data_IF_279098842865
#
_entry.id   IF_279098842865
#
_cell.length_a   1.000
_cell.length_b   1.000
_cell.length_c   1.000
_cell.angle_alpha   90.00
_cell.angle_beta   90.00
_cell.angle_gamma   90.00
#
_symmetry.space_group_name_H-M   'P 1'
#
loop_
_entity.id
_entity.type
_entity.pdbx_description
1 polymer ?
#
# COMPACT_ATOMS: atom_id res chain seq x y z
N UNK A 1 23.15 -57.20 -26.42
CA UNK A 1 21.88 -57.16 -26.27
C UNK A 1 21.57 -56.14 -25.26
N UNK A 2 21.26 -54.69 -25.31
CA UNK A 2 20.92 -53.96 -24.26
C UNK A 2 19.55 -53.89 -24.36
N UNK A 3 18.86 -53.94 -23.53
CA UNK A 3 17.64 -53.71 -23.38
C UNK A 3 17.45 -52.75 -22.65
N UNK A 4 16.62 -51.35 -23.70
CA UNK A 4 16.36 -49.93 -23.16
C UNK A 4 14.67 -49.94 -22.15
N UNK A 5 15.35 -49.35 -21.29
CA UNK A 5 14.45 -49.37 -20.01
C UNK A 5 13.61 -48.15 -20.99
N UNK A 6 12.20 -48.23 -20.85
CA UNK A 6 11.56 -46.78 -21.28
C UNK A 6 10.80 -46.79 -20.15
N UNK A 7 11.62 -45.92 -19.68
CA UNK A 7 10.60 -44.70 -18.58
C UNK A 7 9.24 -44.10 -18.43
N UNK A 8 8.02 -45.16 -17.73
CA UNK A 8 6.84 -44.38 -18.37
C UNK A 8 6.65 -43.41 -17.30
N UNK A 9 6.35 -42.16 -18.01
CA UNK A 9 5.85 -41.14 -17.07
C UNK A 9 4.27 -41.36 -16.96
N UNK A 10 4.06 -41.27 -15.97
CA UNK A 10 3.02 -41.29 -15.04
C UNK A 10 2.10 -40.10 -14.40
N UNK A 11 1.73 -39.45 -15.75
CA UNK A 11 0.64 -38.39 -15.51
C UNK A 11 -0.19 -38.69 -14.37
N UNK A 12 0.16 -37.78 -12.88
CA UNK A 12 -1.13 -38.09 -12.17
C UNK A 12 -1.84 -36.38 -12.33
N UNK A 13 -2.79 -36.94 -13.24
CA UNK A 13 -3.85 -36.05 -12.92
C UNK A 13 -4.61 -35.74 -11.57
N UNK A 14 -4.39 -35.06 -11.02
CA UNK A 14 -4.74 -34.92 -9.65
C UNK A 14 -6.02 -33.32 -9.64
N UNK A 15 -6.95 -33.78 -10.25
CA UNK A 15 -8.35 -32.81 -9.98
C UNK A 15 -8.20 -32.11 -8.60
N UNK A 16 -8.21 -30.67 -8.70
CA UNK A 16 -8.76 -29.75 -7.63
C UNK A 16 -7.81 -29.56 -6.58
N UNK A 17 -6.68 -28.68 -7.12
CA UNK A 17 -5.02 -28.07 -6.07
C UNK A 17 -6.15 -26.64 -6.11
N UNK A 18 -6.44 -26.84 -4.82
CA UNK A 18 -6.43 -25.42 -3.84
C UNK A 18 -5.59 -24.59 -4.27
N UNK A 19 -4.90 -23.68 -5.40
CA UNK A 19 -3.82 -22.94 -5.33
C UNK A 19 -3.75 -22.20 -3.93
N UNK A 20 -2.79 -21.90 -3.37
CA UNK A 20 -3.06 -21.54 -2.29
C UNK A 20 -3.25 -19.60 -2.60
N UNK A 21 -3.66 -19.08 -1.88
CA UNK A 21 -3.73 -17.51 -1.81
C UNK A 21 -2.52 -16.92 -2.06
N UNK A 22 -2.05 -16.51 -3.04
CA UNK A 22 -0.65 -15.24 -3.35
C UNK A 22 -0.49 -14.02 -2.22
N UNK A 23 -1.97 -13.99 -2.44
CA UNK A 23 -2.59 -12.38 -1.79
C UNK A 23 -3.57 -12.38 -0.69
N UNK A 24 -3.81 -11.66 0.27
CA UNK A 24 -4.63 -11.72 1.37
C UNK A 24 -6.06 -11.41 0.99
N UNK A 25 -5.92 -10.63 0.21
CA UNK A 25 -7.45 -10.11 -0.73
C UNK A 25 -7.51 -10.85 -1.86
N UNK A 26 -8.49 -11.45 -1.76
CA UNK A 26 -9.52 -12.02 -2.87
C UNK A 26 -10.20 -11.42 -3.83
N UNK A 27 -10.22 -11.86 -5.09
CA UNK A 27 -10.59 -11.36 -5.98
C UNK A 27 -11.95 -11.66 -6.38
N UNK A 28 -13.22 -11.36 -6.09
CA UNK A 28 -13.89 -12.29 -6.90
C UNK A 28 -14.79 -11.71 -8.19
N UNK A 29 -14.80 -10.68 -8.80
CA UNK A 29 -14.66 -10.41 -10.50
C UNK A 29 -14.24 -11.78 -11.21
N UNK A 30 -15.07 -11.95 -12.59
CA UNK A 30 -14.62 -12.83 -13.17
C UNK A 30 -13.48 -12.06 -13.94
N UNK A 31 -13.10 -10.95 -14.40
CA UNK A 31 -11.93 -10.50 -14.31
C UNK A 31 -10.96 -10.77 -13.61
N UNK A 32 -10.66 -10.41 -12.42
CA UNK A 32 -10.16 -10.55 -11.15
C UNK A 32 -9.59 -11.74 -10.83
N UNK A 33 -10.34 -13.06 -10.98
CA UNK A 33 -10.58 -14.45 -10.78
C UNK A 33 -9.52 -14.75 -11.94
N UNK A 34 -9.53 -14.30 -13.46
CA UNK A 34 -8.91 -14.53 -14.42
C UNK A 34 -7.31 -14.12 -14.42
N UNK A 35 -7.34 -12.84 -13.77
CA UNK A 35 -6.41 -12.45 -13.91
C UNK A 35 -4.78 -13.37 -12.53
N UNK A 36 -6.04 -13.42 -11.61
CA UNK A 36 -4.98 -14.52 -10.19
C UNK A 36 -4.79 -15.40 -10.96
N UNK A 37 -5.66 -16.28 -11.67
CA UNK A 37 -5.31 -17.82 -12.01
C UNK A 37 -4.13 -17.27 -13.11
N UNK A 38 -3.99 -16.33 -13.85
CA UNK A 38 -2.83 -16.10 -14.94
C UNK A 38 -1.94 -15.80 -14.31
N UNK A 39 -1.90 -14.98 -13.21
CA UNK A 39 -0.65 -14.86 -12.02
C UNK A 39 0.38 -16.18 -11.87
N UNK A 40 -0.65 -16.84 -11.18
CA UNK A 40 -0.50 -18.15 -10.11
C UNK A 40 0.33 -19.22 -11.74
N UNK A 41 -0.66 -19.30 -12.83
CA UNK A 41 -0.10 -20.48 -13.98
C UNK A 41 0.79 -19.91 -14.91
N UNK A 42 0.64 -18.54 -15.89
CA UNK A 42 2.01 -17.96 -16.51
C UNK A 42 2.10 -16.52 -16.54
N UNK A 43 2.72 -16.42 -15.41
CA UNK A 43 2.72 -14.95 -14.87
C UNK A 43 3.38 -13.77 -15.98
N UNK A 44 4.22 -14.37 -17.10
CA UNK A 44 4.67 -13.09 -17.89
C UNK A 44 3.15 -12.80 -19.36
N UNK A 45 2.65 -14.15 -19.28
CA UNK A 45 0.97 -13.21 -19.43
C UNK A 45 0.13 -12.18 -18.97
N UNK A 46 0.31 -12.17 -17.86
CA UNK A 46 -0.16 -10.85 -17.29
C UNK A 46 -0.97 -9.14 -17.64
N UNK A 47 0.84 -9.21 -18.04
CA UNK A 47 0.31 -7.42 -18.29
C UNK A 47 -0.22 -7.92 -19.77
N UNK A 48 0.00 -8.44 -20.81
CA UNK A 48 -0.99 -8.49 -22.34
C UNK A 48 -1.84 -8.92 -21.63
N UNK A 49 -2.74 -9.18 -20.73
CA UNK A 49 -4.35 -9.49 -20.65
C UNK A 49 -4.32 -8.44 -19.87
N UNK A 50 -4.13 -8.04 -18.76
CA UNK A 50 -4.55 -6.56 -18.43
C UNK A 50 -4.53 -5.32 -19.41
N UNK A 51 -3.21 -4.89 -20.78
CA UNK A 51 -3.95 -3.96 -21.49
C UNK A 51 -4.66 -4.59 -22.38
N UNK A 52 -5.32 -6.08 -22.43
CA UNK A 52 -6.25 -6.44 -23.19
C UNK A 52 -7.91 -5.79 -22.86
N UNK A 53 -7.89 -6.21 -21.29
CA UNK A 53 -9.07 -5.69 -19.93
C UNK A 53 -9.31 -4.20 -20.56
N UNK A 54 -8.11 -3.66 -20.37
CA UNK A 54 -8.36 -1.87 -20.25
C UNK A 54 -8.99 -1.74 -21.42
N UNK A 55 -8.24 -2.41 -22.55
CA UNK A 55 -8.88 -1.75 -23.63
C UNK A 55 -10.18 -2.04 -24.28
N UNK A 56 -10.53 -3.27 -23.35
CA UNK A 56 -12.17 -3.81 -23.71
C UNK A 56 -12.92 -2.50 -22.88
N UNK A 57 -12.32 -2.26 -21.61
CA UNK A 57 -13.27 -1.50 -20.35
C UNK A 57 -13.16 -0.11 -21.63
N UNK A 58 -12.21 0.55 -21.74
CA UNK A 58 -11.75 1.56 -22.96
C UNK A 58 -13.43 1.61 -23.95
N UNK A 59 -13.39 0.60 -24.81
CA UNK A 59 -14.73 0.23 -25.81
C UNK A 59 -16.03 0.26 -25.01
N UNK A 60 -16.19 -0.68 -24.09
CA UNK A 60 -17.10 -0.58 -23.72
C UNK A 60 -18.03 0.71 -22.98
N UNK A 61 -17.06 1.39 -22.35
CA UNK A 61 -17.31 3.43 -21.79
C UNK A 61 -17.61 3.88 -23.05
N UNK A 62 -16.85 4.02 -24.21
CA UNK A 62 -17.44 4.77 -25.20
C UNK A 62 -18.32 4.36 -26.15
N UNK A 63 -18.91 3.32 -26.05
CA UNK A 63 -20.04 2.90 -27.02
C UNK A 63 -21.19 2.75 -26.00
N UNK A 64 -20.86 3.09 -24.55
CA UNK A 64 -21.75 3.07 -23.64
C UNK A 64 -22.01 5.19 -23.52
N UNK A 65 -20.98 5.82 -23.66
CA UNK A 65 -21.48 6.86 -23.58
C UNK A 65 -21.89 7.75 -25.08
N UNK A 66 -22.02 7.31 -26.23
CA UNK A 66 -22.85 7.08 -27.66
C UNK A 66 -24.42 6.37 -26.93
N UNK A 67 -24.19 5.70 -26.54
CA UNK A 67 -25.49 5.10 -26.34
C UNK A 67 -26.42 5.86 -25.41
N UNK A 68 -26.25 6.52 -24.36
CA UNK A 68 -26.77 7.51 -23.26
C UNK A 68 -26.72 9.39 -24.25
N UNK A 69 -25.99 9.19 -25.15
CA UNK A 69 -25.90 10.53 -26.23
C UNK A 69 -27.53 10.10 -27.00
N UNK A 70 -27.64 9.53 -27.52
CA UNK A 70 -28.74 8.69 -28.33
C UNK A 70 -30.37 8.76 -27.58
N UNK A 71 -30.03 8.43 -26.32
CA UNK A 71 -31.01 7.99 -26.14
C UNK A 71 -31.32 8.34 -24.59
N UNK A 72 -32.59 9.34 -23.94
CA UNK A 72 -32.93 9.82 -22.65
C UNK A 72 -33.79 9.01 -21.57
N UNK A 73 -33.42 7.63 -22.23
CA UNK A 73 -34.52 6.76 -21.08
C UNK A 73 -33.97 7.01 -19.65
N UNK A 74 -34.74 6.86 -18.48
CA UNK A 74 -34.67 6.09 -17.47
C UNK A 74 -33.57 5.06 -17.20
N UNK A 75 -34.09 4.16 -17.67
CA UNK A 75 -33.82 2.81 -17.93
C UNK A 75 -32.30 2.89 -18.60
N UNK A 76 -32.36 3.73 -19.25
CA UNK A 76 -30.30 3.19 -20.10
C UNK A 76 -29.48 4.25 -18.76
N UNK A 77 -30.13 5.07 -18.23
CA UNK A 77 -29.28 6.02 -17.17
C UNK A 77 -29.17 4.99 -16.04
N UNK A 78 -30.16 4.20 -15.76
CA UNK A 78 -29.58 3.05 -14.48
C UNK A 78 -28.77 2.17 -14.55
N UNK A 79 -29.20 1.47 -16.41
CA UNK A 79 -28.39 0.42 -16.33
C UNK A 79 -26.85 1.15 -16.54
N UNK A 80 -26.58 2.24 -17.08
CA UNK A 80 -25.56 2.84 -17.17
C UNK A 80 -24.32 3.00 -16.12
N UNK A 81 -25.60 3.51 -14.72
CA UNK A 81 -24.84 3.58 -13.52
C UNK A 81 -24.32 1.59 -13.06
N UNK A 82 -25.37 0.77 -13.60
CA UNK A 82 -24.68 -0.23 -12.73
C UNK A 82 -23.25 -0.95 -13.45
N UNK A 83 -23.11 -0.47 -14.84
CA UNK A 83 -22.50 -1.10 -15.47
C UNK A 83 -21.12 0.13 -15.28
N UNK A 84 -20.78 1.00 -14.70
CA UNK A 84 -20.06 2.15 -14.75
C UNK A 84 -19.55 1.67 -12.84
N UNK A 85 -20.24 1.04 -11.78
CA UNK A 85 -19.88 0.19 -10.76
C UNK A 85 -19.16 -1.13 -11.32
N UNK A 86 -19.69 -1.66 -12.08
CA UNK A 86 -19.39 -2.99 -12.70
C UNK A 86 -17.33 -2.92 -12.97
N UNK A 87 -17.13 -1.92 -13.89
CA UNK A 87 -16.18 -1.28 -14.39
C UNK A 87 -15.28 -0.58 -13.61
N UNK A 88 -15.43 -0.18 -12.38
CA UNK A 88 -14.72 0.37 -11.27
C UNK A 88 -14.50 -1.03 -10.76
N UNK A 89 -14.91 -1.98 -10.09
CA UNK A 89 -14.84 -3.01 -9.42
C UNK A 89 -13.60 -3.99 -10.39
N UNK A 90 -13.45 -3.91 -11.79
CA UNK A 90 -13.13 -4.57 -12.68
C UNK A 90 -11.59 -3.41 -12.56
N UNK A 91 -11.47 -2.53 -12.62
CA UNK A 91 -10.40 -1.11 -12.67
C UNK A 91 -9.40 -2.01 -10.76
N UNK A 92 -10.16 -1.82 -10.04
CA UNK A 92 -9.68 -2.39 -8.35
C UNK A 92 -9.37 -3.81 -8.75
N UNK A 93 -9.75 -4.69 -9.39
CA UNK A 93 -9.20 -5.74 -9.46
C UNK A 93 -7.62 -6.16 -10.21
N UNK A 94 -7.68 -5.20 -11.37
CA UNK A 94 -6.63 -4.96 -12.34
C UNK A 94 -5.51 -4.13 -11.70
N UNK A 95 -6.17 -3.18 -11.12
CA UNK A 95 -4.87 -2.31 -9.85
C UNK A 95 -4.21 -3.35 -9.18
N UNK A 96 -4.85 -4.25 -8.45
CA UNK A 96 -4.91 -4.85 -7.19
C UNK A 96 -3.74 -6.03 -7.76
N UNK A 97 -4.02 -7.04 -8.76
CA UNK A 97 -3.69 -7.86 -9.12
C UNK A 97 -1.95 -7.33 -9.64
N UNK A 98 -1.83 -6.19 -10.66
CA UNK A 98 -0.66 -5.63 -10.45
C UNK A 98 0.36 -5.33 -9.64
N UNK A 99 -0.61 -4.70 -8.12
CA UNK A 99 0.53 -4.95 -7.40
C UNK A 99 1.05 -5.81 -7.03
N UNK A 100 0.16 -7.25 -6.49
CA UNK A 100 0.64 -8.53 -5.94
C UNK A 100 1.50 -9.44 -7.41
N UNK A 101 1.53 -8.32 -8.28
CA UNK A 101 2.96 -9.18 -9.86
C UNK A 101 3.63 -8.56 -9.05
N UNK A 102 3.85 -7.29 -8.63
CA UNK A 102 4.96 -6.74 -8.07
C UNK A 102 5.70 -7.10 -6.99
N UNK A 103 4.65 -7.25 -5.99
CA UNK A 103 5.40 -8.31 -4.92
C UNK A 103 5.81 -9.53 -4.87
N UNK A 104 5.41 -10.24 -6.05
CA UNK A 104 5.64 -11.65 -7.09
C UNK A 104 7.16 -11.49 -8.05
N UNK A 105 7.43 -10.48 -8.55
CA UNK A 105 8.74 -10.48 -9.07
C UNK A 105 9.92 -9.56 -8.25
N UNK A 106 9.40 -9.15 -7.09
CA UNK A 106 10.52 -8.84 -5.87
C UNK A 106 10.60 -9.66 -4.81
N UNK A 107 10.38 -11.27 -5.59
CA UNK A 107 10.33 -12.56 -4.59
C UNK A 107 10.01 -12.40 -3.48
N UNK A 108 9.18 -11.57 -2.45
CA UNK A 108 8.66 -10.76 -1.41
C UNK A 108 7.20 -11.39 -1.25
N UNK A 109 6.61 -12.00 -0.50
CA UNK A 109 5.41 -12.58 0.21
C UNK A 109 5.00 -11.47 1.06
N UNK A 110 3.48 -11.85 0.50
CA UNK A 110 2.48 -10.92 1.09
C UNK A 110 2.32 -10.92 2.55
N UNK A 111 1.73 -11.00 3.42
CA UNK A 111 1.69 -11.28 5.21
C UNK A 111 -0.04 -11.83 4.52
N UNK A 112 -0.28 -12.82 5.26
CA UNK A 112 -1.27 -13.50 5.11
C UNK A 112 -2.43 -12.56 6.30
N UNK A 113 -3.38 -13.03 5.59
CA UNK A 113 -4.95 -12.67 7.20
C UNK A 113 -4.43 -12.94 8.51
N UNK A 114 -4.33 -11.85 9.66
CA UNK A 114 -3.75 -12.07 11.16
C UNK A 114 -5.14 -12.66 11.87
N UNK A 115 -5.00 -14.19 12.03
CA UNK A 115 -5.81 -14.64 12.83
C UNK A 115 -5.24 -14.43 14.36
N UNK A 116 -6.69 -13.86 15.25
CA UNK A 116 -6.24 -14.62 16.50
C UNK A 116 -6.60 -15.79 16.96
N UNK A 117 -5.69 -16.44 17.67
CA UNK A 117 -5.78 -17.83 18.44
C UNK A 117 -6.08 -17.32 20.24
N UNK A 118 -6.46 -18.11 20.84
CA UNK A 118 -6.91 -17.61 22.05
C UNK A 118 -6.48 -18.96 23.04
N UNK A 119 -5.31 -18.39 23.93
CA UNK A 119 -4.99 -17.49 24.05
C UNK A 119 -4.52 -16.84 23.16
N UNK A 120 -4.42 -15.18 23.28
CA UNK A 120 -3.69 -14.33 22.29
C UNK A 120 -2.07 -14.70 21.97
N UNK A 121 -1.97 -15.71 21.14
CA UNK A 121 -0.94 -16.15 20.11
C UNK A 121 0.16 -15.28 19.58
N UNK A 122 1.56 -15.09 19.86
CA UNK A 122 2.29 -14.71 18.68
C UNK A 122 1.86 -14.74 17.09
N UNK A 123 1.50 -13.41 16.26
CA UNK A 123 1.07 -13.23 14.67
C UNK A 123 1.87 -13.23 13.69
N UNK A 124 3.05 -12.86 14.65
CA UNK A 124 4.53 -12.46 13.67
C UNK A 124 5.10 -13.47 13.26
N UNK A 125 4.72 -14.35 12.83
CA UNK A 125 5.37 -15.61 12.24
C UNK A 125 5.89 -15.68 10.75
N UNK A 126 6.49 -14.44 10.28
CA UNK A 126 6.45 -14.21 8.97
C UNK A 126 7.99 -14.53 8.64
N UNK A 127 8.25 -14.62 7.14
CA UNK A 127 9.43 -14.51 6.60
C UNK A 127 10.24 -13.57 6.85
N UNK A 128 11.62 -13.62 7.41
CA UNK A 128 12.48 -12.45 7.24
C UNK A 128 12.74 -11.76 5.45
N UNK A 129 11.83 -10.55 5.45
CA UNK A 129 12.37 -10.25 4.35
C UNK A 129 12.91 -8.35 3.75
N UNK A 130 13.22 -8.19 5.30
CA UNK A 130 13.55 -6.50 5.31
C UNK A 130 14.72 -6.04 4.44
N UNK A 131 15.77 -7.04 4.05
CA UNK A 131 16.34 -6.87 2.74
C UNK A 131 15.55 -6.56 1.59
N UNK A 132 14.75 -7.23 0.77
CA UNK A 132 14.47 -7.80 -0.37
C UNK A 132 13.36 -6.69 -0.39
N UNK A 133 12.56 -6.06 1.05
CA UNK A 133 11.78 -4.63 0.92
C UNK A 133 12.22 -3.64 1.01
N UNK A 134 13.94 -3.14 1.46
CA UNK A 134 15.10 -2.24 1.30
C UNK A 134 15.18 -2.22 -0.23
N UNK A 135 15.07 -3.55 -1.20
CA UNK A 135 15.78 -3.41 -2.65
C UNK A 135 14.95 -2.60 -3.36
N UNK A 136 13.21 -2.24 -2.83
CA UNK A 136 12.40 -1.89 -3.63
C UNK A 136 12.57 -0.27 -4.00
N UNK A 137 12.99 0.42 -2.60
CA UNK A 137 13.20 2.18 -3.08
C UNK A 137 14.63 2.07 -3.18
N UNK A 138 14.73 3.39 -3.46
CA UNK A 138 15.60 4.29 -3.75
C UNK A 138 16.23 4.50 -2.38
N UNK A 139 17.76 4.68 -2.03
CA UNK A 139 18.90 4.54 -1.04
C UNK A 139 17.72 6.36 -0.25
N UNK A 140 17.69 7.14 -1.24
CA UNK A 140 17.13 8.24 -0.14
C UNK A 140 15.73 8.18 0.26
N UNK A 141 14.39 7.48 -0.48
CA UNK A 141 13.61 6.89 -0.22
C UNK A 141 13.21 5.97 1.23
N UNK A 142 14.41 4.80 1.08
CA UNK A 142 14.63 4.31 2.32
C UNK A 142 15.03 4.91 3.44
N UNK A 143 15.89 5.92 3.08
CA UNK A 143 16.53 6.59 4.40
C UNK A 143 14.99 7.40 5.23
N UNK A 144 13.89 8.14 4.41
CA UNK A 144 12.84 8.42 4.94
C UNK A 144 11.80 7.57 5.47
N UNK A 145 12.20 6.60 4.94
CA UNK A 145 11.49 5.11 5.41
C UNK A 145 11.83 4.77 6.90
N UNK A 146 12.90 4.80 7.00
CA UNK A 146 13.67 4.50 8.44
C UNK A 146 13.43 5.58 9.14
N UNK A 147 13.31 7.10 8.90
CA UNK A 147 12.73 7.72 10.04
C UNK A 147 11.58 7.80 10.10
N UNK A 148 10.40 7.53 9.34
CA UNK A 148 8.90 7.28 9.42
C UNK A 148 8.88 6.20 10.64
N UNK A 149 9.61 4.85 10.69
CA UNK A 149 9.79 3.65 11.67
C UNK A 149 9.92 4.22 12.98
N UNK A 150 10.81 4.67 12.89
CA UNK A 150 11.24 5.43 14.07
C UNK A 150 10.12 6.29 14.77
N UNK A 151 9.66 7.01 14.38
CA UNK A 151 8.97 8.15 14.68
C UNK A 151 7.47 7.17 15.26
N UNK A 152 6.90 6.24 14.14
CA UNK A 152 5.63 5.55 14.14
C UNK A 152 6.31 4.83 15.65
N UNK A 153 7.28 3.76 15.89
CA UNK A 153 7.41 2.87 17.01
C UNK A 153 8.01 3.73 17.77
N UNK A 154 8.27 4.72 17.95
CA UNK A 154 9.04 5.55 18.68
C UNK A 154 10.72 5.33 19.02
N UNK A 155 11.09 5.78 20.27
CA UNK A 155 12.11 5.81 20.34
C UNK A 155 12.68 4.59 21.58
N UNK A 156 11.85 3.96 21.38
CA UNK A 156 11.87 1.87 21.87
C UNK A 156 12.54 1.14 21.27
N UNK A 157 13.05 1.67 19.66
CA UNK A 157 13.99 0.82 18.84
C UNK A 157 15.63 0.56 19.54
N UNK A 158 15.34 0.99 20.65
CA UNK A 158 16.29 0.82 21.45
C UNK A 158 16.36 -0.59 22.32
N UNK A 159 15.14 -0.62 22.81
CA UNK A 159 14.77 -2.15 23.48
C UNK A 159 14.78 -3.55 22.23
N UNK A 160 14.86 -4.55 22.87
CA UNK A 160 14.97 -5.46 22.29
C UNK A 160 14.57 -5.91 21.14
N UNK A 161 14.93 -6.46 19.75
CA UNK A 161 13.97 -6.67 18.32
C UNK A 161 12.78 -7.83 18.79
N UNK A 162 12.90 -8.66 20.03
CA UNK A 162 12.01 -9.65 20.77
C UNK A 162 10.91 -9.52 21.49
N UNK A 163 11.26 -7.74 21.55
CA UNK A 163 10.54 -7.49 22.58
C UNK A 163 8.47 -7.36 22.07
N UNK A 164 8.03 -8.08 22.71
CA UNK A 164 6.54 -8.35 22.41
C UNK A 164 5.30 -7.14 23.04
N UNK A 165 4.81 -6.46 22.12
CA UNK A 165 4.08 -5.59 22.29
C UNK A 165 2.35 -6.01 21.57
N UNK A 166 1.67 -5.70 22.12
CA UNK A 166 0.14 -6.06 22.41
C UNK A 166 -0.93 -4.59 22.11
N UNK A 167 -1.45 -5.02 20.40
CA UNK A 167 -2.17 -4.04 19.71
C UNK A 167 -3.00 -4.40 19.56
N UNK A 168 -4.09 -3.48 19.15
CA UNK A 168 -5.36 -3.80 18.98
C UNK A 168 -5.57 -3.81 17.45
N UNK A 169 -6.40 -4.53 17.04
CA UNK A 169 -6.59 -4.53 15.53
C UNK A 169 -7.02 -3.42 15.09
N UNK A 170 -7.34 -2.65 15.10
CA UNK A 170 -8.04 -1.43 14.77
C UNK A 170 -6.70 -0.34 14.85
N UNK A 171 -5.97 -0.38 15.83
CA UNK A 171 -4.89 0.55 15.70
C UNK A 171 -4.16 0.06 15.02
N UNK A 172 -3.50 -1.17 14.72
CA UNK A 172 -3.07 -1.66 13.80
C UNK A 172 -3.33 -1.52 12.55
N UNK A 173 -4.40 -1.97 12.26
CA UNK A 173 -4.81 -1.55 10.73
C UNK A 173 -5.08 0.14 10.18
N UNK A 174 -5.24 1.23 11.30
CA UNK A 174 -5.25 2.42 10.87
C UNK A 174 -3.72 3.05 10.66
N UNK A 175 -2.51 1.96 11.88
CA UNK A 175 -1.19 2.12 10.94
C UNK A 175 -0.69 1.50 9.37
N UNK A 176 -1.17 0.75 9.21
CA UNK A 176 -0.66 -0.21 8.21
C UNK A 176 -1.38 0.63 6.90
N UNK A 177 -2.60 1.17 7.07
CA UNK A 177 -3.49 2.35 5.94
C UNK A 177 -2.61 3.87 5.91
N UNK A 178 -1.75 3.95 7.07
CA UNK A 178 -1.11 5.31 6.92
C UNK A 178 0.37 5.36 6.38
N UNK A 179 0.59 3.70 6.64
CA UNK A 179 2.07 3.55 6.00
C UNK A 179 1.82 3.51 4.72
N UNK A 180 0.52 2.61 4.28
CA UNK A 180 0.20 2.88 2.62
C UNK A 180 0.73 4.57 2.44
N UNK A 181 -0.71 5.03 2.78
CA UNK A 181 -0.65 6.29 2.16
C UNK A 181 0.85 7.12 2.15
N UNK A 182 1.66 6.56 3.09
CA UNK A 182 3.09 7.22 3.03
C UNK A 182 3.65 6.60 2.08
N UNK A 183 3.69 5.46 1.96
CA UNK A 183 4.50 4.85 0.62
C UNK A 183 4.03 5.51 -0.54
N UNK A 184 2.91 5.50 -0.81
CA UNK A 184 1.91 6.63 -1.74
C UNK A 184 2.62 7.16 -2.49
N UNK A 185 2.70 8.56 -1.31
CA UNK A 185 3.10 9.53 -1.14
C UNK A 185 5.07 9.73 -1.46
N UNK A 186 5.65 9.11 -0.75
CA UNK A 186 6.85 9.10 -0.60
C UNK A 186 7.74 8.93 -2.19
N UNK A 187 6.54 7.42 -2.93
CA UNK A 187 7.07 7.45 -4.44
C UNK A 187 6.73 8.49 -5.30
N UNK A 188 5.99 9.21 -5.01
CA UNK A 188 5.49 10.05 -6.03
C UNK A 188 6.58 11.08 -5.87
N UNK A 189 7.22 12.17 -4.61
CA UNK A 189 8.16 12.63 -4.19
C UNK A 189 9.18 11.87 -4.96
N UNK A 190 10.00 10.85 -4.52
CA UNK A 190 11.25 10.29 -5.24
C UNK A 190 11.76 10.23 -6.75
N UNK A 191 10.07 9.84 -7.30
CA UNK A 191 9.93 9.80 -8.84
C UNK A 191 10.59 11.25 -9.49
N UNK A 192 9.76 12.57 -8.63
CA UNK A 192 10.11 13.60 -9.08
C UNK A 192 11.01 14.18 -8.82
N UNK A 193 11.71 13.74 -7.56
CA UNK A 193 13.33 14.23 -7.42
C UNK A 193 14.38 13.84 -7.98
N UNK A 194 13.85 12.47 -8.47
CA UNK A 194 15.06 11.53 -9.04
C UNK A 194 14.94 12.35 -10.40
N UNK A 195 13.69 12.55 -11.26
CA UNK A 195 13.77 13.28 -12.59
C UNK A 195 14.23 14.47 -13.13
N UNK A 196 13.80 15.40 -11.41
CA UNK A 196 14.61 16.97 -12.07
C UNK A 196 16.24 16.76 -11.48
N UNK A 197 16.77 15.46 -10.68
CA UNK A 197 17.80 15.42 -10.61
C UNK A 197 18.85 14.75 -11.76
N UNK A 198 18.04 14.09 -12.39
CA UNK A 198 18.61 13.65 -13.69
C UNK A 198 18.77 14.70 -14.81
N UNK A 199 17.71 15.61 -14.95
CA UNK A 199 17.60 16.53 -15.48
C UNK A 199 18.63 17.84 -15.45
N UNK A 200 19.01 17.99 -14.66
CA UNK A 200 19.63 19.01 -14.08
C UNK A 200 19.13 20.19 -13.29
N UNK A 201 17.62 20.19 -13.38
CA UNK A 201 16.65 21.24 -12.81
C UNK A 201 16.60 21.29 -11.43
N UNK A 202 17.12 20.45 -10.69
CA UNK A 202 17.54 21.18 -8.92
C UNK A 202 17.86 22.60 -9.17
N UNK A 203 17.09 23.88 -8.00
CA UNK A 203 17.97 24.88 -7.39
C UNK A 203 19.82 24.39 -7.57
N UNK A 204 19.95 25.26 -7.78
CA UNK A 204 21.56 25.29 -7.26
C UNK A 204 21.73 25.48 -6.12
N UNK A 205 22.60 24.68 -5.38
CA UNK A 205 23.52 24.58 -3.80
C UNK A 205 22.14 23.10 -3.33
N UNK A 206 21.23 22.73 -3.76
CA UNK A 206 20.60 21.38 -3.13
C UNK A 206 22.07 20.24 -2.97
N UNK A 207 22.04 20.05 -2.09
CA UNK A 207 22.92 18.92 -1.48
C UNK A 207 24.30 19.75 -0.53
N UNK A 208 24.55 20.95 -0.20
CA UNK A 208 25.49 21.43 0.16
C UNK A 208 25.51 22.25 1.19
N UNK A 209 25.40 22.02 2.52
CA UNK A 209 24.99 22.65 3.94
C UNK A 209 23.95 23.96 4.14
N UNK A 210 22.53 23.37 3.40
CA UNK A 210 21.66 24.59 3.78
C UNK A 210 21.52 24.52 5.24
N UNK A 211 22.50 24.80 5.93
CA UNK A 211 22.39 25.28 7.71
C UNK A 211 22.13 27.05 7.50
N UNK A 212 20.77 27.34 7.14
CA UNK A 212 20.25 28.56 7.67
C UNK A 212 18.95 28.27 8.28
N UNK A 213 18.67 28.46 9.37
CA UNK A 213 17.55 27.99 10.37
C UNK A 213 16.58 29.51 9.97
N UNK A 214 15.74 28.60 9.18
CA UNK A 214 13.96 29.64 9.52
C UNK A 214 13.42 28.40 10.19
N UNK A 215 13.10 28.68 11.46
CA UNK A 215 11.33 28.14 11.89
C UNK A 215 10.25 27.84 10.90
N UNK A 216 9.52 26.80 10.77
CA UNK A 216 8.66 26.69 10.06
C UNK A 216 7.44 27.17 11.09
N UNK A 217 6.48 27.54 9.90
CA UNK A 217 5.75 28.53 10.20
C UNK A 217 4.43 27.76 10.75
N UNK A 218 2.69 27.56 11.76
CA UNK A 218 2.26 26.64 11.95
C UNK A 218 1.72 25.77 11.30
N UNK A 219 1.27 26.09 10.06
CA UNK A 219 0.30 25.21 9.17
C UNK A 219 0.78 24.35 8.41
N UNK A 220 1.85 23.85 8.10
CA UNK A 220 3.00 23.13 7.81
C UNK A 220 3.07 21.83 8.63
N UNK A 221 1.85 21.67 9.59
CA UNK A 221 1.88 20.58 10.50
C UNK A 221 1.29 19.09 9.65
N UNK A 222 0.32 18.92 8.29
CA UNK A 222 -0.38 17.92 8.15
C UNK A 222 0.71 16.67 8.18
N UNK A 223 2.10 16.58 8.17
CA UNK A 223 3.31 15.44 7.88
C UNK A 223 4.06 15.95 8.80
N UNK A 224 3.80 16.85 9.82
CA UNK A 224 5.09 16.66 11.35
C UNK A 224 5.36 14.83 11.12
N UNK A 225 6.52 14.82 11.41
CA UNK A 225 7.17 13.59 11.94
C UNK A 225 6.44 13.67 12.71
N UNK A 226 6.16 14.00 13.97
CA UNK A 226 5.45 14.31 15.31
C UNK A 226 4.24 13.56 15.51
N UNK A 227 3.33 14.06 14.23
CA UNK A 227 1.48 14.50 14.03
C UNK A 227 1.17 12.39 13.64
N UNK A 228 2.08 12.00 12.92
CA UNK A 228 1.89 10.18 12.46
C UNK A 228 1.28 9.80 13.55
N UNK A 229 0.32 9.00 14.01
CA UNK A 229 -0.03 8.17 14.89
C UNK A 229 0.67 7.53 15.54
N UNK A 230 1.05 8.41 16.71
CA UNK A 230 2.23 7.48 17.67
C UNK A 230 1.49 6.48 18.66
N UNK A 231 2.00 5.40 18.96
CA UNK A 231 1.34 4.05 19.62
C UNK A 231 1.69 4.68 21.05
N UNK A 232 1.27 5.30 21.98
CA UNK A 232 1.24 5.47 23.02
C UNK A 232 0.02 4.32 23.80
N UNK A 233 0.76 4.15 24.82
CA UNK A 233 -0.37 3.48 26.13
C UNK A 233 -1.04 4.62 26.85
N UNK A 234 -2.24 5.09 26.52
CA UNK A 234 -3.01 5.85 27.45
C UNK A 234 -2.63 6.28 29.06
N UNK A 235 -1.59 6.36 29.45
CA UNK A 235 -1.84 6.76 30.71
C UNK A 235 -0.11 7.64 31.20
N UNK A 236 0.24 8.42 30.65
CA UNK A 236 1.31 9.49 31.95
C UNK A 236 1.33 10.82 31.38
N UNK A 237 1.04 11.74 31.89
CA UNK A 237 1.44 13.27 32.20
C UNK A 237 3.34 13.25 32.12
N UNK A 238 3.55 13.67 31.10
CA UNK A 238 4.78 13.77 30.81
C UNK A 238 5.65 15.17 30.22
N UNK A 239 6.44 15.59 30.75
CA UNK A 239 6.91 17.10 30.04
C UNK A 239 7.56 17.08 28.99
N UNK A 240 7.64 18.22 28.20
CA UNK A 240 8.50 18.65 26.74
C UNK A 240 9.70 18.34 27.52
N UNK A 241 10.66 17.92 27.23
CA UNK A 241 12.15 18.13 26.54
C UNK A 241 12.46 18.44 25.58
N UNK A 242 13.18 19.51 25.45
CA UNK A 242 13.56 19.96 23.56
C UNK A 242 14.78 19.45 24.14
N UNK A 243 15.19 18.48 23.29
CA UNK A 243 16.59 17.95 23.04
C UNK A 243 16.65 18.53 21.93
N UNK A 244 18.35 18.80 22.42
CA UNK A 244 19.21 19.96 21.03
C UNK A 244 20.73 19.49 21.18
N UNK A 245 21.01 18.82 20.08
CA UNK A 245 22.06 18.31 19.61
C UNK A 245 22.67 16.93 18.76
N UNK A 246 21.70 16.53 18.25
CA UNK A 246 22.49 15.72 17.16
C UNK A 246 22.78 16.54 15.69
N UNK A 247 23.63 16.49 14.85
CA UNK A 247 23.75 16.85 13.82
C UNK A 247 23.15 15.75 13.12
N UNK A 248 21.44 16.31 12.55
CA UNK A 248 20.82 15.74 11.59
C UNK A 248 21.79 15.91 10.14
N UNK A 249 22.09 14.32 9.47
CA UNK A 249 22.58 14.96 8.68
C UNK A 249 20.99 15.50 7.42
N UNK A 250 21.76 16.29 6.74
CA UNK A 250 20.66 17.01 5.54
C UNK A 250 20.33 15.95 4.63
N UNK A 251 19.15 15.25 4.87
CA UNK A 251 18.91 14.46 3.96
C UNK A 251 18.81 14.74 2.48
N UNK A 252 19.29 14.55 1.18
CA UNK A 252 19.08 15.06 -0.28
C UNK A 252 17.32 15.09 0.01
N UNK A 253 16.70 14.23 -0.40
CA UNK A 253 15.39 13.97 -0.69
C UNK A 253 14.36 14.75 0.61
N UNK A 254 14.77 14.60 1.85
CA UNK A 254 13.91 15.26 3.03
C UNK A 254 14.05 16.94 2.96
N UNK A 255 15.34 17.67 2.23
CA UNK A 255 15.68 19.16 1.79
C UNK A 255 14.71 18.66 0.52
N UNK A 256 14.83 18.17 -0.75
CA UNK A 256 13.75 18.32 -1.63
C UNK A 256 12.16 18.47 -0.93
N UNK A 257 11.91 17.80 0.00
CA UNK A 257 10.33 17.59 0.48
C UNK A 257 10.34 19.14 1.13
N UNK A 258 11.23 19.54 1.89
CA UNK A 258 11.22 20.86 2.25
C UNK A 258 10.86 22.09 1.50
N UNK A 259 11.60 22.20 0.68
CA UNK A 259 11.69 23.17 -0.13
C UNK A 259 10.25 23.38 -1.41
N UNK A 260 9.49 22.00 -1.32
CA UNK A 260 8.26 22.07 -2.15
C UNK A 260 6.69 22.62 -1.13
N UNK A 261 6.58 23.50 -2.16
CA UNK A 261 5.28 24.43 -1.68
C UNK A 261 4.12 23.23 -0.96
N UNK A 262 3.45 23.96 -0.07
CA UNK A 262 2.33 23.28 0.28
C UNK A 262 1.26 22.64 -0.34
N UNK A 263 1.08 23.13 -1.78
CA UNK A 263 0.31 22.99 -2.58
C UNK A 263 0.69 21.90 -3.69
N UNK A 264 1.83 22.03 -3.69
CA UNK A 264 2.67 20.72 -4.19
C UNK A 264 2.55 19.50 -3.42
N UNK A 265 2.91 19.73 -1.80
CA UNK A 265 2.73 18.51 -0.78
C UNK A 265 1.76 18.03 -1.18
N UNK A 266 0.72 18.80 -0.78
CA UNK A 266 -0.83 18.22 -0.78
C UNK A 266 -1.08 17.47 -1.78
N UNK A 267 -0.80 18.45 -3.30
CA UNK A 267 -1.10 17.45 -4.13
C UNK A 267 -0.06 15.60 -4.45
N UNK A 268 0.81 15.92 -3.41
CA UNK A 268 1.45 14.54 -3.58
C UNK A 268 1.05 13.70 -2.69
N UNK A 269 0.74 13.97 -1.19
CA UNK A 269 -0.03 13.24 -0.33
C UNK A 269 -1.51 12.58 -0.79
N UNK A 270 -2.43 13.38 -2.01
CA UNK A 270 -3.53 12.80 -1.96
C UNK A 270 -3.67 11.80 -3.14
N UNK A 271 -4.01 10.52 -2.78
CA UNK A 271 -4.41 9.84 -3.11
C UNK A 271 -5.38 10.08 -4.13
N UNK A 272 -5.10 9.47 -5.66
CA UNK A 272 -5.55 10.17 -6.94
C UNK A 272 -6.93 9.57 -7.63
N UNK A 273 -7.38 8.39 -7.20
CA UNK A 273 -8.68 7.58 -7.37
C UNK A 273 -8.95 6.72 -6.38
N UNK A 274 -10.51 6.74 -6.41
CA UNK A 274 -11.91 6.29 -5.67
C UNK A 274 -11.52 4.44 -5.45
N UNK A 275 -10.80 3.92 -6.81
CA UNK A 275 -10.22 2.79 -6.78
C UNK A 275 -8.92 2.15 -5.95
N UNK A 276 -8.03 3.47 -5.94
CA UNK A 276 -7.27 3.30 -4.81
C UNK A 276 -7.35 3.67 -3.44
N UNK A 277 -8.58 4.69 -3.31
CA UNK A 277 -8.57 4.34 -1.82
C UNK A 277 -9.43 3.11 -1.26
N UNK A 278 -10.03 2.71 -2.09
CA UNK A 278 -11.12 1.09 -1.62
C UNK A 278 -10.22 0.09 -1.95
N UNK A 279 -8.82 0.22 -2.26
CA UNK A 279 -7.68 -1.22 -2.37
C UNK A 279 -6.70 -1.00 -0.92
N UNK A 280 -6.71 -0.09 -1.02
CA UNK A 280 -6.34 0.94 0.64
C UNK A 280 -7.23 -0.24 1.87
N UNK A 281 -8.56 0.51 1.73
CA UNK A 281 -9.07 -0.03 2.62
C UNK A 281 -9.60 -2.16 2.62
N UNK A 282 -9.60 -2.55 1.30
CA UNK A 282 -9.82 -3.83 1.20
C UNK A 282 -8.62 -4.82 1.50
N UNK A 283 -7.42 -4.18 1.45
CA UNK A 283 -5.85 -4.77 1.46
C UNK A 283 -6.24 -4.72 3.30
N UNK A 284 -6.52 -3.57 4.01
CA UNK A 284 -6.40 -3.58 5.35
C UNK A 284 -7.65 -4.25 6.23
N UNK A 285 -8.60 -4.50 5.17
CA UNK A 285 -9.95 -5.37 6.08
C UNK A 285 -9.23 -6.79 5.55
N UNK A 286 -8.62 -7.34 4.60
CA UNK A 286 -8.11 -8.56 4.16
C UNK A 286 -7.04 -9.06 5.29
N UNK A 287 -6.57 -7.98 5.60
CA UNK A 287 -5.07 -8.42 6.37
C UNK A 287 -6.20 -8.90 8.25
N UNK A 288 -6.89 -7.19 8.53
CA UNK A 288 -7.04 -7.00 10.27
C UNK A 288 -8.53 -7.52 10.72
N UNK A 289 -8.99 -8.47 9.27
CA UNK A 289 -10.87 -8.17 9.39
C UNK A 289 -11.73 -6.65 9.23
N UNK A 290 -12.70 -6.96 9.49
CA UNK A 290 -13.64 -5.80 9.05
C UNK A 290 -13.76 -5.23 11.04
N UNK A 291 -13.55 -4.32 10.98
CA UNK A 291 -13.64 -3.16 12.67
C UNK A 291 -15.15 -3.55 12.74
N UNK A 292 -15.37 -4.36 13.60
CA UNK A 292 -17.10 -3.99 14.19
C UNK A 292 -17.18 -2.73 15.14
N UNK A 293 -17.60 -1.99 14.81
CA UNK A 293 -17.72 -0.52 15.69
C UNK A 293 -19.50 -0.82 15.53
N UNK A 294 -19.76 -0.90 16.79
CA UNK A 294 -21.69 -0.65 16.85
C UNK A 294 -21.94 1.06 17.30
N UNK A 295 -22.83 1.66 16.71
CA UNK A 295 -23.18 2.97 17.66
C UNK A 295 -23.88 2.34 18.82
N UNK A 296 -23.41 2.71 19.81
CA UNK A 296 -23.98 2.85 21.00
C UNK A 296 -25.58 3.96 21.47
N UNK A 297 -26.36 3.23 22.11
CA UNK A 297 -27.28 4.13 22.40
C UNK A 297 -27.10 5.87 22.48
N UNK A 298 -26.09 6.35 22.77
CA UNK A 298 -25.65 7.46 23.11
C UNK A 298 -25.31 7.79 22.28
N UNK A 299 -24.47 7.27 21.08
CA UNK A 299 -24.36 8.22 19.86
C UNK A 299 -22.68 8.03 19.70
N UNK A 300 -22.00 7.20 20.82
CA UNK A 300 -20.57 7.27 20.76
C UNK A 300 -20.11 6.07 19.87
N UNK A 301 -19.12 5.64 19.30
CA UNK A 301 -18.80 4.80 18.45
C UNK A 301 -18.20 4.07 19.60
N UNK A 302 -18.84 2.34 20.05
CA UNK A 302 -18.12 1.11 20.49
C UNK A 302 -17.35 -0.11 19.67
N UNK A 303 -16.25 0.40 20.38
CA UNK A 303 -15.28 -0.78 19.79
C UNK A 303 -14.47 -1.25 21.22
N UNK A 304 -15.79 -1.92 21.88
CA UNK A 304 -15.10 -2.69 22.80
C UNK A 304 -14.24 -4.17 22.69
N UNK A 305 -15.35 -4.75 21.27
CA UNK A 305 -14.97 -5.98 20.78
C UNK A 305 -13.38 -6.17 20.26
N UNK A 306 -12.77 -4.95 20.17
CA UNK A 306 -11.35 -5.13 19.55
C UNK A 306 -10.69 -6.40 19.81
N UNK A 307 -10.07 -6.89 19.12
CA UNK A 307 -9.65 -7.90 19.22
C UNK A 307 -7.50 -7.76 19.36
N UNK A 308 -7.27 -7.72 20.69
CA UNK A 308 -5.48 -7.49 20.59
C UNK A 308 -4.98 -8.78 20.08
N UNK A 309 -3.73 -8.25 19.56
CA UNK A 309 -2.66 -8.96 18.71
C UNK A 309 -1.22 -8.92 19.45
N UNK A 310 -0.40 -10.20 19.74
CA UNK A 310 0.32 -10.19 20.13
C UNK A 310 1.76 -10.23 19.01
N UNK A 311 2.78 -8.91 19.05
CA UNK A 311 3.66 -8.96 17.93
C UNK A 311 5.28 -8.45 17.84
N UNK A 312 6.10 -9.00 17.67
CA UNK A 312 7.41 -8.32 18.15
C UNK A 312 7.54 -6.96 17.29
N UNK A 313 8.48 -6.31 17.55
CA UNK A 313 9.15 -5.03 16.94
C UNK A 313 9.90 -5.44 16.01
N UNK A 314 10.06 -6.46 15.79
CA UNK A 314 10.61 -6.89 14.11
C UNK A 314 8.91 -7.11 13.27
N UNK A 315 8.39 -7.67 14.44
CA UNK A 315 7.29 -8.06 13.18
C UNK A 315 6.34 -6.88 12.70
N UNK A 316 6.16 -6.05 13.52
CA UNK A 316 5.61 -4.48 13.38
C UNK A 316 6.57 -3.71 12.11
N UNK A 317 8.05 -3.99 12.21
CA UNK A 317 8.67 -2.94 10.94
C UNK A 317 8.38 -3.63 10.04
N UNK A 318 8.66 -4.46 9.87
CA UNK A 318 7.85 -6.00 8.34
C UNK A 318 6.77 -5.18 8.05
N UNK A 319 5.76 -5.37 8.89
CA UNK A 319 4.63 -4.75 8.66
C UNK A 319 4.33 -3.41 7.70
N UNK A 320 5.20 -2.64 8.46
CA UNK A 320 5.60 -1.08 7.91
C UNK A 320 5.69 -1.17 6.75
N UNK A 321 7.21 -1.73 6.79
CA UNK A 321 7.73 -2.09 5.39
C UNK A 321 7.07 -2.44 4.51
N UNK A 322 6.44 -3.71 4.70
CA UNK A 322 5.60 -4.29 3.55
C UNK A 322 3.88 -3.26 3.47
N UNK A 323 3.78 -2.28 3.95
CA UNK A 323 2.73 -1.38 3.75
C UNK A 323 3.01 -0.07 3.19
N UNK A 324 4.31 0.30 2.98
CA UNK A 324 4.58 1.70 2.89
C UNK A 324 5.22 0.86 1.45
N UNK A 325 5.72 -0.10 1.08
CA UNK A 325 6.18 -0.93 -0.24
C UNK A 325 5.06 -1.27 -0.99
N UNK A 326 3.60 -1.73 -0.46
CA UNK A 326 2.43 -1.76 -1.06
C UNK A 326 1.91 -0.57 -1.71
N UNK A 327 2.00 0.33 -0.76
CA UNK A 327 1.63 2.44 -1.08
C UNK A 327 2.42 2.58 -2.43
N UNK A 328 3.91 2.38 -2.41
CA UNK A 328 4.71 2.73 -3.92
C UNK A 328 4.26 1.66 -4.87
N UNK A 329 4.15 0.91 -4.59
CA UNK A 329 3.62 0.15 -5.87
C UNK A 329 2.12 0.13 -6.60
N UNK A 330 1.22 0.76 -5.28
CA UNK A 330 0.19 1.29 -5.72
C UNK A 330 0.16 2.84 -6.76
N UNK A 331 0.82 3.57 -6.58
CA UNK A 331 1.27 4.64 -7.21
C UNK A 331 1.63 4.28 -8.75
N UNK A 332 2.67 3.08 -8.93
CA UNK A 332 3.21 3.20 -10.16
C UNK A 332 1.92 2.34 -10.92
N UNK A 333 1.50 1.75 -10.29
CA UNK A 333 -0.08 0.36 -10.91
C UNK A 333 -0.68 1.67 -11.15
N UNK A 334 -1.22 2.62 -10.54
CA UNK A 334 -2.43 3.71 -10.53
C UNK A 334 -1.86 4.46 -11.64
N UNK A 335 -0.67 4.95 -11.91
CA UNK A 335 0.18 5.75 -13.39
C UNK A 335 0.19 4.67 -14.14
N UNK A 336 0.43 3.58 -14.44
CA UNK A 336 0.51 2.77 -15.80
C UNK A 336 -1.39 2.54 -16.37
N UNK A 337 -2.34 2.54 -15.01
CA UNK A 337 -3.56 2.15 -15.43
C UNK A 337 -3.91 3.60 -16.15
N UNK A 338 -3.78 4.57 -15.57
CA UNK A 338 -4.23 6.21 -16.18
C UNK A 338 -3.37 5.90 -17.52
N UNK A 339 -2.74 5.58 -17.48
CA UNK A 339 -1.64 5.83 -19.02
C UNK A 339 -3.02 5.10 -20.16
N UNK A 340 -3.29 4.09 -19.66
CA UNK A 340 -3.59 3.08 -20.86
C UNK A 340 -5.33 3.74 -20.53
N UNK A 341 -5.98 3.99 -19.55
CA UNK A 341 -7.44 3.90 -19.64
C UNK A 341 -7.42 5.22 -18.55
N UNK A 342 -7.76 6.28 -19.16
CA UNK A 342 -7.80 7.30 -18.31
C UNK A 342 -9.40 7.46 -17.20
N UNK A 343 -9.49 7.38 -15.99
CA UNK A 343 -10.44 7.06 -14.98
C UNK A 343 -10.31 8.08 -13.42
N UNK A 344 -8.97 8.90 -13.31
CA UNK A 344 -9.35 9.69 -12.54
C UNK A 344 -9.77 11.11 -12.62
N UNK A 345 -10.41 11.15 -14.38
CA UNK A 345 -10.83 12.22 -14.44
C UNK A 345 -12.19 11.97 -15.16
N UNK A 346 -13.09 10.60 -14.71
CA UNK A 346 -13.54 9.96 -15.98
C UNK A 346 -15.33 9.81 -15.39
#
# INVERSE_FOLDING_TARGET
>A
KLKTRRFMVRTSGNSGGDLLPVAPLQLESPVGQLLTKILQTHPHLLLVTVDQQLENLQSERDAQREMIASSQDLLNKRIAEVKEKDRRKTLEDIVYCLIVQRFVENDISMNPKITTSYPAGRVDIWPDQEEKLESVHSPEAFEMIVSHLTLVLGERVIESVDTVVQISKIKLGKLYAASIMYGYFLRRVDERYQLEQSMNTLPEGFGEDLVKSEQPSPEKQLWDPNSIISIYPDDSDGEQIVDSGTKEKSYKLRSYVMYLDAETLQRYATIRSKEALSLIEKQTQALFGRPDITVTQTGDLDASNDEVVSLTFSGLTLLILEAVTFGSFLWNTESYVESKYPFINS
#
